data_IF_989123282265
#
_entry.id   IF_989123282265
#
_cell.length_a   1.000
_cell.length_b   1.000
_cell.length_c   1.000
_cell.angle_alpha   90.00
_cell.angle_beta   90.00
_cell.angle_gamma   90.00
#
_symmetry.space_group_name_H-M   'P 1'
#
loop_
_entity.id
_entity.type
_entity.pdbx_description
1 polymer ?
#
# COMPACT_ATOMS: atom_id res chain seq x y z
N UNK A 1 21.84 -19.42 27.93
CA UNK A 1 22.42 -19.32 26.58
C UNK A 1 23.79 -18.93 26.50
N UNK A 2 25.21 -19.52 25.81
CA UNK A 2 26.13 -19.08 25.83
C UNK A 2 26.05 -17.41 24.86
N UNK A 3 26.51 -16.68 25.14
CA UNK A 3 26.90 -15.57 24.32
C UNK A 3 26.59 -15.64 22.60
N UNK A 4 27.86 -16.79 22.34
CA UNK A 4 27.80 -17.32 21.10
C UNK A 4 26.49 -17.80 20.36
N UNK A 5 25.60 -18.71 21.13
CA UNK A 5 24.45 -19.20 20.52
C UNK A 5 23.12 -18.07 20.39
N UNK A 6 23.88 -17.38 21.75
CA UNK A 6 22.90 -16.10 21.62
C UNK A 6 22.70 -15.03 20.27
N UNK A 7 24.00 -14.96 19.61
CA UNK A 7 24.53 -14.33 18.89
C UNK A 7 23.63 -14.80 17.76
N UNK A 8 23.96 -15.86 17.12
CA UNK A 8 23.65 -17.06 16.32
C UNK A 8 22.20 -16.66 16.00
N UNK A 9 21.39 -16.76 17.16
CA UNK A 9 20.29 -16.90 17.37
C UNK A 9 19.41 -15.29 16.74
N UNK A 10 20.47 -13.94 17.40
CA UNK A 10 19.86 -12.88 16.80
C UNK A 10 19.95 -12.61 15.48
N UNK A 11 21.28 -12.85 14.89
CA UNK A 11 21.47 -13.13 13.73
C UNK A 11 21.12 -14.12 12.67
N UNK A 12 20.38 -15.08 12.95
CA UNK A 12 19.49 -15.67 12.13
C UNK A 12 18.10 -15.18 11.92
N UNK A 13 17.50 -14.56 13.19
CA UNK A 13 16.03 -14.00 13.14
C UNK A 13 16.06 -12.45 12.14
N UNK A 14 17.45 -11.63 12.66
CA UNK A 14 17.49 -10.39 11.63
C UNK A 14 17.84 -10.67 10.28
N UNK A 15 18.39 -12.12 9.90
CA UNK A 15 18.25 -12.37 8.39
C UNK A 15 16.80 -12.65 7.71
N UNK A 16 16.02 -13.96 8.50
CA UNK A 16 14.93 -14.14 8.55
C UNK A 16 13.66 -13.07 8.16
N UNK A 17 13.95 -11.69 9.63
CA UNK A 17 12.98 -10.53 8.85
C UNK A 17 13.72 -10.03 7.53
N UNK A 18 14.93 -9.68 7.59
CA UNK A 18 15.63 -9.05 6.56
C UNK A 18 14.69 -9.43 5.17
N UNK A 19 14.68 -11.09 5.50
CA UNK A 19 14.29 -11.68 3.58
C UNK A 19 13.10 -11.55 3.58
N UNK A 20 11.90 -11.67 4.50
CA UNK A 20 10.54 -11.18 5.12
C UNK A 20 10.06 -10.12 4.06
N UNK A 21 11.17 -8.86 4.62
CA UNK A 21 11.02 -7.53 4.66
C UNK A 21 11.13 -7.29 2.98
N UNK A 22 12.21 -7.52 2.17
CA UNK A 22 12.49 -7.50 0.99
C UNK A 22 11.46 -8.48 -0.08
N UNK A 23 10.88 -9.60 0.67
CA UNK A 23 9.64 -10.23 -0.02
C UNK A 23 8.18 -9.59 -0.38
N UNK A 24 8.33 -8.52 0.89
CA UNK A 24 6.96 -7.76 0.88
C UNK A 24 7.17 -6.61 0.01
N UNK A 25 8.53 -6.18 -0.34
CA UNK A 25 8.72 -5.04 -1.32
C UNK A 25 8.63 -5.53 -2.33
N UNK A 26 9.52 -6.91 -2.88
CA UNK A 26 9.06 -6.95 -4.10
C UNK A 26 7.87 -7.66 -4.57
N UNK A 27 7.16 -7.96 -3.84
CA UNK A 27 5.12 -8.52 -4.15
C UNK A 27 4.78 -6.81 -4.14
N UNK A 28 5.42 -5.94 -3.52
CA UNK A 28 4.36 -4.40 -3.64
C UNK A 28 4.90 -4.08 -5.22
N UNK A 29 6.48 -3.94 -5.08
CA UNK A 29 6.40 -3.88 -6.87
C UNK A 29 6.09 -4.90 -7.99
N UNK A 30 5.94 -5.78 -7.48
CA UNK A 30 4.88 -6.50 -8.84
C UNK A 30 3.48 -6.01 -8.84
N UNK A 31 2.86 -6.15 -7.68
CA UNK A 31 1.49 -5.32 -8.01
C UNK A 31 1.07 -3.47 -8.16
N UNK A 32 2.36 -2.98 -8.24
CA UNK A 32 2.59 -2.03 -8.79
C UNK A 32 2.38 -2.28 -10.74
N UNK A 33 3.40 -3.22 -11.46
CA UNK A 33 3.30 -3.96 -12.69
C UNK A 33 2.09 -4.31 -12.45
N UNK A 34 1.20 -4.48 -12.36
CA UNK A 34 -0.39 -4.83 -12.00
C UNK A 34 -1.24 -3.78 -12.58
N UNK A 35 -0.73 -2.57 -11.70
CA UNK A 35 -1.90 -0.92 -11.92
C UNK A 35 -1.12 -0.77 -13.52
N UNK A 36 -0.07 -1.01 -14.28
CA UNK A 36 0.67 -0.63 -15.46
C UNK A 36 -0.77 -1.58 -16.36
N UNK A 37 -1.21 -2.25 -16.13
CA UNK A 37 -1.80 -3.36 -16.85
C UNK A 37 -3.34 -3.38 -16.97
N UNK A 38 -3.80 -2.35 -15.61
CA UNK A 38 -4.82 -2.36 -15.35
C UNK A 38 -5.26 -0.45 -16.16
N UNK A 39 -4.37 -0.05 -16.06
CA UNK A 39 -4.80 1.14 -16.77
C UNK A 39 -4.44 1.25 -18.30
N UNK A 40 -3.48 0.35 -19.55
CA UNK A 40 -3.49 -0.14 -20.37
C UNK A 40 -5.20 -0.89 -20.15
N UNK A 41 -5.71 -1.70 -19.54
CA UNK A 41 -7.48 -2.24 -20.06
C UNK A 41 -7.67 -1.35 -19.79
N UNK A 42 -7.82 0.09 -18.75
CA UNK A 42 -8.81 1.25 -18.89
C UNK A 42 -8.85 2.18 -20.07
N UNK A 43 -7.90 2.41 -20.88
CA UNK A 43 -7.85 2.92 -22.08
C UNK A 43 -8.22 1.27 -23.25
N UNK A 44 -8.12 1.01 -23.11
CA UNK A 44 -8.52 -0.17 -24.43
C UNK A 44 -10.05 -0.91 -24.08
N UNK A 45 -10.81 -0.47 -23.16
CA UNK A 45 -11.81 -0.53 -22.74
C UNK A 45 -13.17 0.16 -23.47
N UNK A 46 -12.92 1.19 -23.94
CA UNK A 46 -14.06 2.01 -24.75
C UNK A 46 -13.82 1.65 -26.29
N UNK A 47 -12.86 0.70 -26.80
CA UNK A 47 -13.21 0.06 -28.10
C UNK A 47 -13.64 -1.21 -28.08
N UNK A 48 -13.44 -2.10 -26.77
CA UNK A 48 -13.95 -3.37 -26.51
C UNK A 48 -15.37 -2.95 -26.55
N UNK A 49 -15.93 -1.80 -25.76
CA UNK A 49 -17.11 -1.59 -25.93
C UNK A 49 -17.83 -1.47 -27.10
N UNK A 50 -17.15 -0.45 -27.85
CA UNK A 50 -17.76 0.01 -29.20
C UNK A 50 -17.93 -1.37 -30.24
N UNK A 51 -16.75 -2.42 -30.37
CA UNK A 51 -17.03 -3.70 -31.04
C UNK A 51 -18.11 -4.29 -30.16
N UNK A 52 -18.32 -4.53 -29.17
CA UNK A 52 -19.50 -5.53 -28.56
C UNK A 52 -20.94 -4.94 -29.08
N UNK A 53 -20.76 -3.40 -28.89
CA UNK A 53 -22.37 -3.13 -29.37
C UNK A 53 -22.65 -2.99 -31.07
N UNK A 54 -21.57 -2.89 -31.33
CA UNK A 54 -21.68 -3.57 -33.20
C UNK A 54 -21.78 -4.75 -33.29
N UNK A 55 -21.52 -5.74 -32.38
CA UNK A 55 -21.97 -6.90 -33.04
C UNK A 55 -23.25 -7.34 -31.94
N UNK A 56 -24.11 -6.75 -31.17
CA UNK A 56 -25.03 -6.52 -30.52
C UNK A 56 -25.82 -5.04 -30.62
N UNK A 57 -26.65 -5.00 -31.34
CA UNK A 57 -26.65 -3.15 -31.07
C UNK A 57 -28.18 -3.31 -30.11
N UNK A 58 -28.55 -4.47 -29.22
CA UNK A 58 -29.57 -4.28 -28.10
C UNK A 58 -29.23 -4.01 -26.57
N UNK A 59 -27.44 -4.18 -26.91
CA UNK A 59 -27.41 -3.80 -25.29
C UNK A 59 -26.80 -2.20 -25.10
N UNK A 60 -27.06 -1.71 -24.17
CA UNK A 60 -27.26 -0.77 -23.63
C UNK A 60 -25.69 -0.11 -24.03
N UNK A 61 -25.38 0.84 -24.33
CA UNK A 61 -23.48 1.15 -24.94
C UNK A 61 -23.25 1.83 -23.36
N UNK A 62 -24.29 2.96 -22.97
CA UNK A 62 -23.50 3.48 -22.38
C UNK A 62 -23.91 3.07 -20.56
N UNK A 63 -24.44 2.00 -20.45
CA UNK A 63 -24.44 1.24 -19.29
C UNK A 63 -23.42 -0.07 -19.25
N UNK A 64 -23.05 -0.10 -20.24
CA UNK A 64 -21.77 -1.41 -20.51
C UNK A 64 -20.70 -0.36 -19.59
N UNK A 65 -20.73 0.39 -20.69
CA UNK A 65 -19.14 1.20 -20.84
C UNK A 65 -18.92 1.77 -19.09
N UNK A 66 -20.09 1.90 -18.36
CA UNK A 66 -20.53 2.38 -16.91
C UNK A 66 -19.69 1.27 -16.04
N UNK A 67 -20.37 -0.14 -16.40
CA UNK A 67 -20.27 -0.90 -15.78
C UNK A 67 -18.24 -1.60 -15.54
N UNK A 68 -17.98 -1.64 -16.46
CA UNK A 68 -16.38 -1.95 -16.71
C UNK A 68 -15.82 -0.35 -16.56
N UNK A 69 -16.14 0.57 -16.16
CA UNK A 69 -15.46 1.27 -15.89
C UNK A 69 -15.29 1.42 -14.06
N UNK A 70 -16.64 0.72 -13.48
CA UNK A 70 -16.59 0.84 -11.83
C UNK A 70 -16.11 -0.62 -11.66
N UNK A 71 -16.22 -1.75 -12.35
CA UNK A 71 -15.39 -2.78 -12.16
C UNK A 71 -13.82 -2.51 -12.00
N UNK A 72 -13.40 -2.30 -13.28
CA UNK A 72 -11.87 -1.60 -13.25
C UNK A 72 -11.65 -1.01 -12.35
N UNK A 73 -12.21 0.54 -11.85
CA UNK A 73 -12.12 1.02 -10.37
C UNK A 73 -11.83 0.11 -9.24
N UNK A 74 -12.74 -1.26 -9.15
CA UNK A 74 -13.11 -1.65 -7.84
C UNK A 74 -11.72 -2.79 -7.88
N UNK A 75 -11.38 -3.15 -9.01
CA UNK A 75 -9.77 -3.79 -9.20
C UNK A 75 -8.68 -3.22 -8.55
N UNK A 76 -8.70 -1.96 -8.87
CA UNK A 76 -7.73 -0.84 -8.68
C UNK A 76 -7.67 -0.35 -7.31
N UNK A 77 -9.02 -0.34 -6.82
CA UNK A 77 -9.15 0.19 -5.63
C UNK A 77 -8.73 -1.56 -4.29
N UNK A 78 -9.18 -2.61 -4.74
CA UNK A 78 -8.51 -3.91 -3.81
C UNK A 78 -7.23 -3.32 -3.76
N UNK A 79 -6.47 -3.39 -4.99
CA UNK A 79 -5.01 -3.76 -5.36
C UNK A 79 -4.22 -2.46 -4.91
N UNK A 80 -4.75 -1.05 -4.84
CA UNK A 80 -4.29 -0.24 -4.00
C UNK A 80 -4.29 -0.41 -2.75
N UNK A 81 -5.52 -0.48 -1.82
CA UNK A 81 -5.43 -0.87 -0.70
C UNK A 81 -5.17 -2.00 0.26
N UNK A 82 -4.70 -3.05 -0.74
CA UNK A 82 -3.47 -4.25 -0.27
C UNK A 82 -2.54 -3.79 -0.45
N UNK A 83 -1.81 -2.92 -1.12
CA UNK A 83 -0.58 -2.21 -1.23
C UNK A 83 -0.13 -1.23 0.05
N UNK A 84 -1.40 -0.53 0.42
CA UNK A 84 -1.56 0.52 1.63
C UNK A 84 -1.57 -0.58 2.81
N UNK A 85 -1.89 -1.74 2.69
CA UNK A 85 -1.97 -2.43 4.20
C UNK A 85 0.12 -3.02 3.88
N UNK A 86 0.32 -3.38 2.89
CA UNK A 86 2.12 -3.82 2.91
C UNK A 86 2.71 -2.78 3.31
N UNK A 87 2.97 -1.26 2.91
CA UNK A 87 3.37 -0.54 2.72
C UNK A 87 3.26 -0.01 4.69
N UNK A 88 2.08 -0.31 5.20
CA UNK A 88 2.06 0.29 6.59
C UNK A 88 2.89 -1.37 7.53
N UNK A 89 3.49 -2.33 7.18
CA UNK A 89 3.78 -3.30 7.75
C UNK A 89 5.93 -3.05 7.43
N UNK A 90 5.98 -2.16 6.83
CA UNK A 90 7.19 -1.72 6.13
C UNK A 90 7.81 -1.01 7.53
N UNK A 91 7.23 0.04 8.38
CA UNK A 91 7.94 0.43 9.48
C UNK A 91 7.79 -0.67 10.42
N UNK A 92 6.99 -1.60 10.59
CA UNK A 92 7.30 -3.05 11.58
C UNK A 92 8.64 -3.70 11.47
N UNK A 93 8.94 -3.39 10.41
CA UNK A 93 10.31 -4.56 9.94
C UNK A 93 11.27 -3.52 10.43
N UNK A 94 11.05 -2.28 9.89
CA UNK A 94 12.26 -1.33 10.12
C UNK A 94 12.60 -1.47 11.67
N UNK A 95 11.73 -1.43 12.80
CA UNK A 95 11.80 -1.01 13.89
C UNK A 95 12.58 -2.43 14.20
N UNK A 96 11.71 -3.47 13.90
CA UNK A 96 12.00 -4.83 14.84
C UNK A 96 13.48 -4.96 14.29
N UNK A 97 14.26 -4.93 12.74
CA UNK A 97 15.47 -5.10 12.10
C UNK A 97 16.41 -4.43 13.19
N UNK A 98 16.37 -3.01 13.16
CA UNK A 98 16.66 -1.92 13.66
C UNK A 98 17.66 -2.35 15.60
N UNK A 99 15.88 -3.07 16.17
CA UNK A 99 16.02 -3.76 17.77
C UNK A 99 17.06 -4.93 17.68
N UNK A 100 17.35 -6.06 16.63
CA UNK A 100 18.12 -6.70 16.54
C UNK A 100 19.21 -6.34 16.32
N UNK A 101 19.53 -5.73 15.45
CA UNK A 101 20.92 -4.62 14.81
C UNK A 101 21.61 -4.14 16.21
N UNK A 102 20.96 -3.12 16.78
CA UNK A 102 21.25 -3.08 18.41
C UNK A 102 21.29 -4.45 19.36
N UNK A 103 20.96 -5.15 19.61
CA UNK A 103 21.24 -6.39 20.29
C UNK A 103 22.36 -7.02 20.30
N UNK A 104 22.36 -6.96 18.48
CA UNK A 104 24.07 -7.71 17.99
C UNK A 104 24.88 -7.02 18.59
N UNK A 105 24.72 -6.04 18.05
CA UNK A 105 26.34 -4.88 18.06
C UNK A 105 26.67 -4.88 19.61
N UNK A 106 25.30 -4.68 20.73
CA UNK A 106 25.71 -4.86 22.31
C UNK A 106 26.50 -6.41 22.73
N UNK A 107 26.04 -7.56 21.86
CA UNK A 107 26.64 -8.04 22.56
C UNK A 107 28.09 -8.86 21.37
N UNK A 108 27.87 -7.99 20.63
CA UNK A 108 29.96 -8.15 19.71
C UNK A 108 30.81 -7.01 20.42
N UNK A 109 30.47 -6.31 21.59
CA UNK A 109 31.02 -5.57 21.84
C UNK A 109 31.94 -3.87 20.76
N UNK A 110 31.51 -4.43 19.79
CA UNK A 110 31.39 -3.26 18.64
C UNK A 110 31.54 -1.66 19.38
N UNK A 111 32.30 -1.05 19.32
CA UNK A 111 32.59 0.97 19.37
C UNK A 111 31.16 1.02 18.92
N UNK A 112 30.66 2.28 18.78
CA UNK A 112 29.58 2.54 18.19
C UNK A 112 29.99 2.80 16.37
N UNK A 113 30.99 3.23 16.00
CA UNK A 113 31.69 2.86 14.99
C UNK A 113 31.76 2.08 13.49
N UNK A 114 31.53 0.97 13.97
CA UNK A 114 31.01 0.09 12.45
C UNK A 114 30.42 0.22 11.61
N UNK A 115 30.29 0.35 10.63
CA UNK A 115 29.49 0.74 9.22
C UNK A 115 29.22 -0.75 8.77
N UNK A 116 29.57 -1.77 9.41
CA UNK A 116 29.36 -3.11 8.61
C UNK A 116 27.69 -3.42 9.15
N UNK A 117 27.20 -3.20 10.02
CA UNK A 117 25.59 -2.72 10.70
C UNK A 117 25.22 -1.24 10.46
N UNK A 118 24.58 -0.68 9.49
CA UNK A 118 24.06 0.74 9.43
C UNK A 118 22.97 1.04 8.47
N UNK A 119 22.12 0.31 9.51
CA UNK A 119 20.97 1.41 9.64
C UNK A 119 21.47 2.55 10.53
N UNK A 120 21.56 3.25 9.82
CA UNK A 120 22.18 4.15 10.64
C UNK A 120 21.08 5.01 11.44
N UNK A 121 21.12 5.12 12.64
CA UNK A 121 20.44 5.47 14.04
C UNK A 121 19.48 7.18 13.38
N UNK A 122 20.48 7.98 12.56
CA UNK A 122 20.13 9.61 12.05
C UNK A 122 19.20 9.10 10.53
N UNK A 123 19.64 7.85 9.80
CA UNK A 123 18.80 7.98 8.73
C UNK A 123 17.37 7.26 9.03
N UNK A 124 17.04 6.43 10.71
CA UNK A 124 15.60 6.53 11.31
C UNK A 124 14.61 7.51 10.66
N UNK A 125 15.08 8.55 11.47
CA UNK A 125 14.06 10.00 11.39
C UNK A 125 14.00 10.42 9.87
N UNK A 126 15.06 9.88 9.19
CA UNK A 126 14.67 10.70 7.54
C UNK A 126 14.06 9.69 7.05
N UNK A 127 14.01 8.54 6.94
CA UNK A 127 13.61 7.01 6.78
C UNK A 127 12.04 7.28 7.33
N UNK A 128 11.93 6.98 8.29
CA UNK A 128 10.44 7.32 8.77
C UNK A 128 9.70 8.72 8.40
N UNK A 129 10.48 9.50 8.12
CA UNK A 129 10.03 11.12 7.92
C UNK A 129 9.36 10.56 5.95
N UNK A 130 10.41 10.39 5.06
CA UNK A 130 10.34 10.20 3.52
C UNK A 130 9.55 8.91 3.88
N UNK A 131 8.73 8.14 4.59
CA UNK A 131 7.94 6.62 4.50
C UNK A 131 6.77 7.30 4.84
N UNK A 132 6.52 8.06 5.98
CA UNK A 132 4.98 9.60 6.34
C UNK A 132 4.38 9.83 5.00
N UNK A 133 6.08 10.63 4.45
CA UNK A 133 5.63 11.83 3.14
C UNK A 133 4.50 10.57 2.18
N UNK A 134 5.79 9.66 2.11
CA UNK A 134 5.22 9.04 0.78
C UNK A 134 3.93 8.10 1.02
N UNK A 135 3.57 7.55 1.83
CA UNK A 135 2.35 6.99 2.49
C UNK A 135 1.21 7.86 2.50
N UNK A 136 1.65 9.01 2.97
CA UNK A 136 0.62 10.10 2.76
C UNK A 136 0.06 10.92 1.45
N UNK A 137 0.98 10.86 0.55
CA UNK A 137 0.90 10.85 -0.90
C UNK A 137 0.43 10.29 -1.63
N UNK A 138 0.13 9.07 -1.50
CA UNK A 138 -0.25 7.63 -1.86
C UNK A 138 -1.23 7.41 -1.60
N UNK A 139 -1.44 8.01 -0.06
CA UNK A 139 -3.40 7.90 0.37
C UNK A 139 -3.86 8.88 -0.26
N UNK A 140 -3.41 10.13 -0.29
CA UNK A 140 -4.08 11.59 -0.86
C UNK A 140 -4.29 10.44 -2.36
N UNK A 141 -3.28 10.66 -3.32
CA UNK A 141 -4.11 10.35 -4.15
C UNK A 141 -4.49 9.26 -4.49
N UNK A 142 -4.59 8.04 -4.01
CA UNK A 142 -5.69 7.26 -4.12
C UNK A 142 -7.09 7.45 -3.69
N UNK A 143 -7.36 8.09 -2.66
CA UNK A 143 -8.41 8.75 -1.99
C UNK A 143 -9.11 9.27 -2.95
N UNK A 144 -8.18 10.57 -3.63
CA UNK A 144 -8.88 11.32 -4.97
C UNK A 144 -9.47 10.58 -6.19
N UNK A 145 -8.65 9.58 -6.52
CA UNK A 145 -8.87 8.23 -7.63
C UNK A 145 -9.75 7.72 -7.34
N UNK A 146 -10.10 7.63 -5.70
CA UNK A 146 -11.33 6.49 -5.75
C UNK A 146 -12.65 7.10 -5.20
N UNK A 147 -12.19 8.07 -4.89
CA UNK A 147 -13.72 9.23 -3.95
C UNK A 147 -14.05 9.80 -5.38
N UNK A 148 -12.89 10.81 -5.90
CA UNK A 148 -13.83 12.17 -6.92
C UNK A 148 -14.16 11.42 -8.31
N UNK A 149 -13.35 10.57 -8.81
CA UNK A 149 -13.60 9.64 -10.22
C UNK A 149 -14.61 8.87 -10.41
N UNK A 150 -15.16 8.62 -9.60
CA UNK A 150 -16.54 7.66 -9.47
C UNK A 150 -17.82 8.47 -9.27
N UNK A 151 -17.59 9.29 -8.02
CA UNK A 151 -18.16 10.52 -7.44
C UNK A 151 -18.72 11.42 -9.07
N UNK A 152 -17.69 11.86 -9.76
CA UNK A 152 -18.10 12.74 -11.34
C UNK A 152 -18.74 11.98 -11.84
N UNK A 153 -18.66 10.83 -12.22
CA UNK A 153 -19.00 9.49 -13.21
C UNK A 153 -20.48 9.48 -12.49
N UNK A 154 -20.73 9.28 -11.59
CA UNK A 154 -22.05 8.82 -10.69
C UNK A 154 -23.00 9.86 -10.72
N UNK A 155 -22.70 11.15 -11.01
CA UNK A 155 -22.88 12.64 -10.62
C UNK A 155 -23.40 12.61 -11.79
N UNK A 156 -23.14 12.71 -13.39
CA UNK A 156 -23.30 13.03 -14.89
C UNK A 156 -24.27 11.84 -14.88
N UNK A 157 -24.91 10.53 -14.36
CA UNK A 157 -25.90 9.97 -14.13
C UNK A 157 -27.43 10.14 -13.32
N UNK A 158 -27.15 10.10 -12.33
CA UNK A 158 -27.88 10.36 -11.12
C UNK A 158 -27.33 10.79 -9.54
N UNK A 159 -27.84 12.14 -9.46
CA UNK A 159 -27.58 12.93 -7.97
C UNK A 159 -27.39 12.00 -6.90
N UNK A 160 -28.55 11.22 -6.89
CA UNK A 160 -28.61 9.92 -5.71
C UNK A 160 -27.51 9.09 -5.50
N UNK A 161 -27.40 8.21 -6.41
CA UNK A 161 -26.25 7.29 -6.28
C UNK A 161 -25.01 8.16 -6.31
N UNK A 162 -24.78 8.78 -6.85
CA UNK A 162 -23.49 10.20 -6.66
C UNK A 162 -23.26 10.10 -4.71
N UNK A 163 -24.64 10.63 -4.16
CA UNK A 163 -24.23 11.00 -2.57
C UNK A 163 -24.22 9.52 -1.94
N UNK A 164 -24.93 8.88 -2.45
CA UNK A 164 -24.63 7.22 -1.61
C UNK A 164 -23.31 7.11 -1.78
N UNK A 165 -22.88 6.67 -3.14
CA UNK A 165 -21.44 6.37 -3.02
C UNK A 165 -20.57 7.48 -2.26
N UNK A 166 -20.86 8.27 -2.20
CA UNK A 166 -19.61 9.27 -1.28
C UNK A 166 -19.83 9.42 -0.31
N UNK A 167 -21.06 9.00 0.84
CA UNK A 167 -21.37 8.86 1.88
C UNK A 167 -20.38 7.36 2.70
N UNK A 168 -20.74 6.48 1.94
CA UNK A 168 -20.11 5.14 2.01
C UNK A 168 -18.83 4.92 1.93
N UNK A 169 -17.87 5.92 0.47
CA UNK A 169 -16.80 5.78 0.64
C UNK A 169 -16.11 6.67 1.77
N UNK A 170 -16.66 7.63 2.20
CA UNK A 170 -16.36 8.46 3.44
C UNK A 170 -16.06 7.82 4.73
N UNK A 171 -16.84 6.63 4.45
CA UNK A 171 -17.71 5.92 5.71
C UNK A 171 -16.18 4.66 5.74
N UNK A 172 -15.94 4.36 4.70
CA UNK A 172 -14.88 3.18 4.51
C UNK A 172 -13.74 3.70 4.57
N UNK A 173 -13.44 5.39 4.14
CA UNK A 173 -11.93 5.76 4.68
C UNK A 173 -11.64 6.02 6.14
N UNK A 174 -12.90 6.71 6.55
CA UNK A 174 -12.74 6.95 8.31
C UNK A 174 -12.72 5.65 9.17
N UNK A 175 -13.22 4.71 8.13
CA UNK A 175 -12.82 2.89 9.80
C UNK A 175 -11.46 2.63 9.03
N UNK A 176 -10.92 2.75 7.65
CA UNK A 176 -9.29 2.73 7.29
C UNK A 176 -8.76 3.52 8.27
N UNK A 177 -9.09 5.03 8.37
CA UNK A 177 -7.84 5.56 9.13
C UNK A 177 -8.01 5.31 10.66
N UNK A 178 -9.24 4.75 11.13
CA UNK A 178 -9.13 4.52 12.56
C UNK A 178 -7.93 3.51 12.74
N UNK A 179 -8.57 2.25 11.49
CA UNK A 179 -7.73 0.59 11.99
C UNK A 179 -6.32 1.56 11.72
N UNK A 180 -5.49 2.25 10.66
CA UNK A 180 -4.39 2.42 10.60
C UNK A 180 -4.11 3.69 11.56
N UNK A 181 -4.58 4.25 12.28
CA UNK A 181 -4.40 4.82 13.57
C UNK A 181 -4.10 4.05 14.46
N UNK A 182 -4.86 2.93 15.07
CA UNK A 182 -4.67 1.93 15.88
C UNK A 182 -3.65 1.34 15.67
N UNK A 183 -3.17 0.90 14.32
CA UNK A 183 -1.79 -0.01 13.84
C UNK A 183 -0.94 0.65 14.21
N UNK A 184 -0.45 2.45 13.90
CA UNK A 184 0.50 2.50 13.98
C UNK A 184 1.03 3.71 15.15
N UNK A 185 -0.06 3.61 15.92
CA UNK A 185 0.01 4.37 17.35
C UNK A 185 0.75 3.43 18.25
N UNK A 186 0.94 2.24 18.56
CA UNK A 186 1.79 1.38 19.19
C UNK A 186 3.03 1.60 18.50
N UNK A 187 3.25 2.30 17.42
CA UNK A 187 5.04 2.24 16.63
C UNK A 187 5.39 3.90 17.04
N UNK A 188 4.00 4.79 16.76
CA UNK A 188 4.29 6.52 16.73
C UNK A 188 4.34 6.68 18.34
N UNK A 189 4.27 6.32 19.32
CA UNK A 189 4.31 6.71 20.80
C UNK A 189 5.71 6.05 21.32
N UNK A 190 6.24 5.63 21.03
CA UNK A 190 7.60 5.20 21.00
C UNK A 190 9.11 6.17 20.78
#
# INVERSE_FOLDING_TARGET
>A
MNPEQRLDYLYKEYVRLSQQAEEYIRSAFEDFKLMGVIGATIALWKPIVDVIVLANPKIDYSGLLFLGFLSLLLIIAIIGFWNLIKQSFIIFFTDNLQGYEEAIRKELNELEDSKVFSLNLEKEKKLLFSYRTTFAAFLSVFAIATISIPFLILFSFKITYALIYLLLSLMIFAVYFRVLKKSTKQYLNR
#
